data_IF_401880999034
#
_entry.id   IF_401880999034
#
_cell.length_a   1.000
_cell.length_b   1.000
_cell.length_c   1.000
_cell.angle_alpha   90.00
_cell.angle_beta   90.00
_cell.angle_gamma   90.00
#
_symmetry.space_group_name_H-M   'P 1'
#
loop_
_entity.id
_entity.type
_entity.pdbx_description
1 polymer ?
#
# COMPACT_ATOMS: atom_id res chain seq x y z
N UNK A 1 -12.34 10.80 -9.12
CA UNK A 1 -13.53 9.67 -8.57
C UNK A 1 -13.93 10.83 -7.26
N UNK A 2 -15.27 11.60 -7.59
CA UNK A 2 -15.27 12.41 -5.80
C UNK A 2 -13.89 13.32 -6.14
N UNK A 3 -13.78 14.07 -7.46
CA UNK A 3 -12.68 15.56 -7.13
C UNK A 3 -12.81 16.14 -6.34
N UNK A 4 -14.37 16.60 -5.62
CA UNK A 4 -14.23 17.59 -4.77
C UNK A 4 -13.62 17.40 -3.04
N UNK A 5 -13.67 15.68 -2.80
CA UNK A 5 -13.60 14.90 -1.46
C UNK A 5 -12.36 15.08 -1.35
N UNK A 6 -11.40 14.80 -2.19
CA UNK A 6 -9.59 14.71 -2.18
C UNK A 6 -8.80 16.19 -2.93
N UNK A 7 -8.18 16.41 -1.79
CA UNK A 7 -6.90 17.02 -2.16
C UNK A 7 -6.00 16.31 -1.89
N UNK A 8 -5.66 16.52 -3.07
CA UNK A 8 -3.78 15.50 -3.63
C UNK A 8 -2.92 16.12 -3.70
N UNK A 9 -2.78 17.64 -3.46
CA UNK A 9 -2.05 19.04 -4.52
C UNK A 9 -0.24 19.05 -3.40
N UNK A 10 -0.96 18.40 -2.07
CA UNK A 10 0.78 18.19 -0.93
C UNK A 10 0.64 16.60 -1.05
N UNK A 11 0.38 15.20 -1.91
CA UNK A 11 0.04 14.00 -1.59
C UNK A 11 1.67 13.92 -2.12
N UNK A 12 2.04 13.24 -0.67
CA UNK A 12 3.73 11.90 -0.78
C UNK A 12 3.52 10.99 -0.37
N UNK A 13 4.57 9.84 -1.11
CA UNK A 13 4.58 8.33 -1.18
C UNK A 13 4.77 8.17 0.73
N UNK A 14 3.50 7.49 1.32
CA UNK A 14 3.76 7.12 2.98
C UNK A 14 5.37 6.73 3.32
N UNK A 15 6.23 6.40 2.27
CA UNK A 15 7.75 5.85 2.37
C UNK A 15 8.31 6.29 1.33
N UNK A 16 9.58 7.04 1.88
CA UNK A 16 10.17 8.32 0.89
C UNK A 16 11.15 7.07 -0.17
N UNK A 17 12.16 7.52 -0.99
CA UNK A 17 12.58 6.80 -1.55
C UNK A 17 14.07 6.52 -0.67
N UNK A 18 14.41 5.01 -0.79
CA UNK A 18 15.98 4.34 -0.40
C UNK A 18 16.68 5.51 -0.30
N UNK A 19 17.19 6.09 -0.95
CA UNK A 19 18.59 7.11 -1.05
C UNK A 19 17.73 8.09 0.05
N UNK A 20 16.75 8.92 0.17
CA UNK A 20 16.53 9.90 0.94
C UNK A 20 16.69 9.15 2.76
N UNK A 21 16.69 8.28 2.95
CA UNK A 21 16.61 7.52 4.16
C UNK A 21 18.18 7.57 4.15
N UNK A 22 19.09 7.18 3.29
CA UNK A 22 20.40 6.60 3.82
C UNK A 22 21.06 8.27 3.28
N UNK A 23 20.84 9.30 3.04
CA UNK A 23 21.07 10.66 3.41
C UNK A 23 20.89 11.15 4.45
N UNK A 24 19.68 10.78 4.99
CA UNK A 24 18.76 10.88 5.91
C UNK A 24 20.06 10.62 7.74
N UNK A 25 20.58 9.44 7.32
CA UNK A 25 21.32 8.61 8.28
C UNK A 25 22.83 9.19 8.04
N UNK A 26 23.23 9.58 6.76
CA UNK A 26 25.05 9.58 6.47
C UNK A 26 25.49 10.43 7.41
N UNK A 27 26.54 10.07 8.26
CA UNK A 27 27.67 10.77 9.22
C UNK A 27 27.08 10.35 10.61
N UNK A 28 25.92 9.12 11.05
CA UNK A 28 25.13 8.88 12.23
C UNK A 28 25.90 7.94 12.45
N UNK A 29 26.84 6.97 11.39
CA UNK A 29 27.35 5.90 12.15
C UNK A 29 27.74 5.09 10.85
N UNK A 30 27.50 3.62 10.89
CA UNK A 30 27.68 2.83 9.89
C UNK A 30 26.20 2.33 9.66
N UNK A 31 25.59 2.63 8.71
CA UNK A 31 24.07 1.82 7.65
C UNK A 31 23.97 0.53 7.06
N UNK A 32 23.46 -0.14 7.67
CA UNK A 32 22.92 -0.87 6.02
C UNK A 32 21.29 -0.73 6.22
N UNK A 33 21.70 -0.48 4.38
CA UNK A 33 19.66 -0.30 4.48
C UNK A 33 19.87 -1.18 3.11
N UNK A 34 18.50 -1.77 2.80
CA UNK A 34 17.51 -2.64 1.67
C UNK A 34 16.55 -2.78 1.76
N UNK A 35 16.53 -2.97 0.29
CA UNK A 35 14.77 -3.37 0.18
C UNK A 35 14.72 -4.59 0.11
N UNK A 36 13.19 -5.43 0.48
CA UNK A 36 13.00 -6.94 0.00
C UNK A 36 11.34 -6.65 -0.66
N UNK A 37 10.97 -7.11 -1.67
CA UNK A 37 9.76 -7.26 -2.21
C UNK A 37 9.35 -8.60 -1.90
N UNK A 38 8.53 -9.39 -1.58
CA UNK A 38 7.78 -10.23 -1.01
C UNK A 38 6.68 -10.88 -1.44
N UNK A 39 6.79 -11.59 -2.60
CA UNK A 39 5.47 -11.98 -2.71
C UNK A 39 4.45 -12.71 -2.10
N UNK A 40 3.61 -12.55 -1.63
CA UNK A 40 2.18 -12.82 -0.80
C UNK A 40 1.69 -13.30 -1.20
N UNK A 41 1.12 -14.76 -1.45
CA UNK A 41 -0.63 -15.19 -1.46
C UNK A 41 -1.43 -15.03 -0.25
N UNK A 42 -2.39 -14.36 -1.16
CA UNK A 42 -3.37 -13.77 -0.25
C UNK A 42 -4.83 -14.75 -0.65
N UNK A 43 -5.15 -15.00 0.71
CA UNK A 43 -6.22 -16.41 0.44
C UNK A 43 -7.60 -15.97 -0.72
N UNK A 44 -8.16 -16.73 -1.04
CA UNK A 44 -9.55 -16.59 -1.55
C UNK A 44 -10.48 -15.54 -0.30
N UNK A 45 -11.37 -14.77 -0.61
CA UNK A 45 -12.30 -13.88 0.33
C UNK A 45 -13.91 -14.26 -0.74
N UNK A 46 -14.51 -13.82 0.68
CA UNK A 46 -16.09 -13.87 0.29
C UNK A 46 -16.68 -12.94 -0.14
N UNK A 47 -15.95 -11.62 0.71
CA UNK A 47 -16.41 -10.22 0.46
C UNK A 47 -15.93 -9.04 0.18
N UNK A 48 -14.91 -9.87 -0.80
CA UNK A 48 -14.21 -9.21 -2.17
C UNK A 48 -13.24 -9.51 -2.48
N UNK A 49 -12.28 -8.18 -2.96
CA UNK A 49 -11.27 -8.62 -3.93
C UNK A 49 -9.77 -8.77 -2.50
N UNK A 50 -9.48 -9.82 -2.44
CA UNK A 50 -8.45 -9.98 -1.61
C UNK A 50 -7.32 -9.09 -0.84
N UNK A 51 -7.02 -8.48 -2.22
CA UNK A 51 -5.82 -7.22 -1.60
C UNK A 51 -6.35 -5.57 -1.39
N UNK A 52 -7.52 -5.71 -1.49
CA UNK A 52 -8.69 -4.63 -1.39
C UNK A 52 -8.72 -4.80 0.73
N UNK A 53 -8.98 -6.64 0.81
CA UNK A 53 -9.61 -6.65 1.94
C UNK A 53 -8.26 -6.61 2.93
N UNK A 54 -6.72 -7.08 2.50
CA UNK A 54 -5.55 -6.95 3.07
C UNK A 54 -5.22 -5.41 3.31
N UNK A 55 -5.70 -4.86 2.30
CA UNK A 55 -5.47 -3.34 2.64
C UNK A 55 -6.64 -2.05 3.01
N UNK A 56 -7.66 -2.91 3.33
CA UNK A 56 -8.56 -2.47 3.68
C UNK A 56 -8.47 -0.92 5.01
N UNK A 57 -7.61 -1.35 6.29
CA UNK A 57 -7.73 -0.84 7.46
C UNK A 57 -6.21 0.37 7.32
N UNK A 58 -5.58 -0.11 6.34
CA UNK A 58 -4.27 0.63 6.13
C UNK A 58 -4.08 1.94 4.65
N UNK A 59 -4.59 1.42 4.24
CA UNK A 59 -4.84 2.44 2.73
C UNK A 59 -5.87 2.78 2.20
N UNK A 60 -7.00 1.91 2.79
CA UNK A 60 -8.22 2.36 2.13
C UNK A 60 -8.84 3.77 3.16
N UNK A 61 -8.65 3.18 4.33
CA UNK A 61 -9.28 3.76 5.20
C UNK A 61 -9.63 5.30 4.92
N UNK A 62 -8.42 6.22 4.89
CA UNK A 62 -8.31 8.01 4.41
C UNK A 62 -9.24 7.86 3.23
N UNK A 63 -10.01 7.46 2.53
CA UNK A 63 -10.22 7.58 1.43
C UNK A 63 -12.46 7.72 1.83
N UNK A 64 -12.11 5.79 2.23
CA UNK A 64 -13.35 5.81 2.38
C UNK A 64 -14.45 6.60 3.46
N UNK A 65 -13.67 7.23 4.36
CA UNK A 65 -14.03 7.86 5.82
C UNK A 65 -15.07 9.02 4.89
N UNK A 66 -14.37 9.28 3.66
CA UNK A 66 -14.89 11.01 3.54
C UNK A 66 -15.73 10.89 2.71
N UNK A 67 -16.69 9.52 2.37
CA UNK A 67 -17.46 9.30 1.74
C UNK A 67 -18.60 8.89 2.41
N UNK A 68 -19.79 9.32 1.84
CA UNK A 68 -21.47 8.54 2.03
C UNK A 68 -21.45 7.17 2.08
N UNK A 69 -22.09 6.64 2.50
CA UNK A 69 -22.64 5.11 2.22
C UNK A 69 -22.49 4.57 0.65
N UNK A 70 -23.34 5.56 0.23
CA UNK A 70 -23.93 5.24 -1.25
C UNK A 70 -22.35 5.40 -2.59
N UNK A 71 -21.47 6.89 -2.02
CA UNK A 71 -20.71 6.93 -2.80
C UNK A 71 -19.39 5.42 -2.32
N UNK A 72 -19.07 5.19 -0.93
CA UNK A 72 -18.46 3.93 -0.42
C UNK A 72 -18.57 3.26 -1.54
N UNK A 73 -19.92 2.59 -1.50
CA UNK A 73 -20.39 1.37 -2.47
C UNK A 73 -19.83 1.44 -3.72
N UNK A 74 -20.12 2.91 -4.16
CA UNK A 74 -19.78 3.13 -6.21
C UNK A 74 -18.37 3.08 -5.91
N UNK A 75 -17.57 3.24 -5.08
CA UNK A 75 -16.31 3.51 -4.87
C UNK A 75 -15.52 2.08 -4.74
N UNK A 76 -15.80 1.32 -4.07
CA UNK A 76 -15.23 0.00 -3.93
C UNK A 76 -15.58 -1.19 -5.01
N UNK A 77 -16.60 -0.66 -5.72
CA UNK A 77 -16.51 -1.56 -6.49
C UNK A 77 -15.86 -1.37 -7.93
N UNK A 78 -15.42 0.27 -8.27
CA UNK A 78 -14.32 0.49 -9.04
C UNK A 78 -13.17 0.08 -8.67
N UNK A 79 -13.06 0.09 -7.28
CA UNK A 79 -11.32 0.03 -6.87
C UNK A 79 -11.06 -1.53 -7.27
N UNK A 80 -12.33 -2.65 -6.50
CA UNK A 80 -12.26 -3.98 -7.18
C UNK A 80 -11.86 -4.54 -8.50
N UNK A 81 -12.73 -3.48 -9.60
CA UNK A 81 -12.27 -3.49 -10.54
C UNK A 81 -10.85 -3.46 -11.27
N UNK A 82 -10.41 -1.74 -11.14
CA UNK A 82 -9.36 -2.23 -10.87
C UNK A 82 -8.59 -2.92 -10.44
N UNK A 83 -8.40 -3.63 -9.09
CA UNK A 83 -7.34 -4.27 -8.68
C UNK A 83 -7.72 -5.75 -9.61
N UNK A 84 -8.92 -6.27 -9.89
CA UNK A 84 -8.73 -7.47 -10.84
C UNK A 84 -7.77 -7.26 -12.27
N UNK A 85 -7.45 -6.29 -12.13
CA UNK A 85 -6.74 -5.85 -13.64
C UNK A 85 -5.49 -6.00 -13.18
N UNK A 86 -4.62 -5.81 -11.96
CA UNK A 86 -3.32 -5.44 -11.47
C UNK A 86 -2.88 -6.82 -10.99
N UNK A 87 -4.02 -7.50 -10.09
CA UNK A 87 -3.22 -8.06 -8.89
C UNK A 87 -4.70 -9.50 -9.35
N UNK A 88 -4.96 -9.99 -10.36
CA UNK A 88 -5.60 -10.85 -10.95
C UNK A 88 -5.92 -12.13 -10.19
N UNK A 89 -7.42 -12.51 -9.76
CA UNK A 89 -7.18 -14.03 -9.49
C UNK A 89 -7.15 -14.75 -9.76
N UNK A 90 -6.56 -15.68 -9.15
CA UNK A 90 -6.21 -17.11 -9.76
C UNK A 90 -7.30 -18.20 -9.33
N UNK A 91 -7.00 -19.48 -10.26
CA UNK A 91 -8.44 -20.04 -10.56
C UNK A 91 -8.82 -20.93 -9.00
N UNK A 92 -7.99 -20.61 -7.84
CA UNK A 92 -8.01 -21.23 -6.70
C UNK A 92 -8.40 -19.93 -5.56
N UNK A 93 -8.74 -18.84 -6.35
CA UNK A 93 -9.53 -17.78 -5.72
C UNK A 93 -8.36 -16.60 -5.04
N UNK A 94 -7.30 -17.35 -4.87
CA UNK A 94 -6.42 -16.29 -4.01
C UNK A 94 -5.34 -15.65 -5.38
N UNK A 95 -4.88 -14.55 -4.64
CA UNK A 95 -4.02 -13.68 -5.37
C UNK A 95 -2.77 -13.26 -5.22
N UNK A 96 -1.75 -13.12 -6.23
CA UNK A 96 -0.54 -12.92 -5.79
C UNK A 96 -0.32 -11.30 -5.52
N UNK A 97 0.60 -10.40 -4.10
CA UNK A 97 0.22 -9.38 -3.91
C UNK A 97 2.23 -9.80 -3.93
N UNK A 98 2.91 -8.55 -3.90
CA UNK A 98 3.68 -7.90 -4.22
C UNK A 98 3.96 -6.86 -3.21
N UNK A 99 4.71 -7.38 -2.22
CA UNK A 99 4.45 -6.29 -0.85
C UNK A 99 5.77 -6.24 -0.60
N UNK A 100 6.27 -4.46 -0.90
CA UNK A 100 7.84 -4.45 -0.37
C UNK A 100 7.86 -3.52 0.92
N UNK A 101 8.61 -4.26 1.34
CA UNK A 101 9.23 -3.79 2.47
C UNK A 101 11.10 -3.12 2.53
N UNK A 102 11.27 -2.14 3.22
CA UNK A 102 12.37 -1.21 3.44
C UNK A 102 13.14 -1.33 4.57
N UNK A 103 14.08 -1.66 5.01
CA UNK A 103 14.49 -2.25 6.64
C UNK A 103 16.20 -1.34 6.77
N UNK A 104 16.45 -0.77 7.64
CA UNK A 104 17.22 0.27 8.05
C UNK A 104 17.83 0.02 9.67
N UNK A 105 19.12 -0.36 9.33
CA UNK A 105 19.84 -0.55 10.68
C UNK A 105 21.36 0.72 10.67
N UNK A 106 21.35 1.40 11.85
CA UNK A 106 22.17 2.51 12.04
C UNK A 106 23.07 1.67 12.71
N UNK A 107 24.09 1.73 13.12
CA UNK A 107 25.34 1.27 14.20
C UNK A 107 25.66 2.53 14.45
N UNK A 108 25.69 3.30 15.60
CA UNK A 108 26.25 4.47 16.06
C UNK A 108 27.99 4.14 16.29
N UNK A 109 28.97 5.01 16.15
CA UNK A 109 29.98 4.80 16.50
C UNK A 109 30.15 5.46 17.93
N UNK A 110 31.01 4.76 19.00
CA UNK A 110 31.34 4.98 20.36
C UNK A 110 31.49 6.45 20.67
#
# INVERSE_FOLDING_TARGET
MFPDRFDFTGWVSPVGASVDYAKMLRGLGHIDLWSSECLQELPPASDGHPVRLFTQSTAMRPFVQQLSDTERAAFIARYETALATVYPVQADGSVLFPFRRLFLVLQKEA
#
